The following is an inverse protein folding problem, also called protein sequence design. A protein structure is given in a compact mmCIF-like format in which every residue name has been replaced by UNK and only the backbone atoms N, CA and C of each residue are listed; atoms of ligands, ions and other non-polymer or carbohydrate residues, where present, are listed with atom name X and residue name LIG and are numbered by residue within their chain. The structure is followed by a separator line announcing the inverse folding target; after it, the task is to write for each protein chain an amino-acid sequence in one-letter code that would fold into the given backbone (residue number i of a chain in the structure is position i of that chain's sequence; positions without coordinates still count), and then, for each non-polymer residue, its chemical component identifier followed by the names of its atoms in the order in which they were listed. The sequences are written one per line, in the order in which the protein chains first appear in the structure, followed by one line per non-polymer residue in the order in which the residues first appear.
data_IF_551334035330
#
_entry.id   IF_551334035330
#
_cell.length_a   1.000
_cell.length_b   1.000
_cell.length_c   1.000
_cell.angle_alpha   90.00
_cell.angle_beta   90.00
_cell.angle_gamma   90.00
#
_symmetry.space_group_name_H-M   'P 1'
#
loop_
_entity.id
_entity.type
_entity.pdbx_description
1 polymer ?
#
# COMPACT_ATOMS: atom_id res chain seq x y z
N UNK A 1 -6.89 -20.55 -6.32
CA UNK A 1 -6.48 -20.68 -7.81
C UNK A 1 -5.30 -21.32 -7.28
N UNK A 2 -4.41 -23.21 -7.91
CA UNK A 2 -3.49 -23.55 -7.79
C UNK A 2 -2.34 -23.16 -8.22
N UNK A 3 -1.16 -24.17 -8.03
CA UNK A 3 0.22 -23.43 -8.13
C UNK A 3 0.19 -23.61 -9.83
N UNK A 4 -0.11 -24.83 -10.22
CA UNK A 4 0.23 -24.64 -11.63
C UNK A 4 -0.67 -23.76 -12.28
N UNK A 5 -2.01 -23.37 -12.17
CA UNK A 5 -2.57 -22.03 -12.74
C UNK A 5 -2.01 -20.65 -12.43
N UNK A 6 -1.55 -20.67 -11.49
CA UNK A 6 -0.81 -19.32 -11.11
C UNK A 6 0.65 -18.83 -12.07
N UNK A 7 1.56 -19.88 -12.11
CA UNK A 7 2.48 -20.15 -12.90
C UNK A 7 2.27 -20.46 -14.18
N UNK A 8 1.06 -20.71 -14.74
CA UNK A 8 0.51 -20.35 -16.33
C UNK A 8 0.43 -19.15 -16.66
N UNK A 9 0.21 -18.52 -15.47
CA UNK A 9 -0.25 -16.70 -16.01
C UNK A 9 0.88 -15.99 -15.67
N UNK A 10 1.67 -16.23 -14.96
CA UNK A 10 2.48 -15.21 -14.05
C UNK A 10 3.28 -14.76 -15.33
N UNK A 11 4.19 -15.62 -16.42
CA UNK A 11 4.69 -14.56 -17.38
C UNK A 11 3.82 -13.71 -18.10
N UNK A 12 2.40 -14.49 -18.57
CA UNK A 12 1.85 -13.12 -19.24
C UNK A 12 1.25 -11.75 -18.82
N UNK A 13 0.99 -11.85 -17.56
CA UNK A 13 0.96 -10.74 -16.47
C UNK A 13 2.24 -9.83 -16.17
N UNK A 14 3.19 -10.79 -16.17
CA UNK A 14 4.67 -10.09 -16.14
C UNK A 14 4.75 -9.06 -17.37
N UNK A 15 4.48 -9.95 -18.83
CA UNK A 15 4.98 -9.17 -20.15
C UNK A 15 3.57 -8.17 -20.28
N UNK A 16 2.60 -7.83 -19.68
CA UNK A 16 1.69 -6.76 -19.54
C UNK A 16 1.78 -5.68 -18.41
N UNK A 17 2.56 -6.27 -17.57
CA UNK A 17 2.99 -4.86 -16.65
C UNK A 17 4.43 -4.43 -17.07
N UNK A 18 5.60 -5.14 -17.72
CA UNK A 18 6.87 -4.55 -18.25
C UNK A 18 6.49 -3.64 -19.65
N UNK A 19 5.06 -4.22 -20.63
CA UNK A 19 5.35 -3.50 -21.42
C UNK A 19 4.39 -2.09 -21.12
N UNK A 20 3.50 -2.21 -20.06
CA UNK A 20 2.95 -0.69 -19.56
C UNK A 20 3.41 0.30 -18.64
N UNK A 21 4.93 -0.73 -18.60
CA UNK A 21 5.89 0.04 -17.32
C UNK A 21 6.94 1.11 -18.15
N UNK A 22 6.91 0.37 -19.59
CA UNK A 22 7.71 1.23 -20.83
C UNK A 22 7.36 2.06 -21.25
N UNK A 23 5.70 2.12 -21.48
CA UNK A 23 5.33 3.36 -22.04
C UNK A 23 5.56 4.45 -21.76
N UNK A 24 6.43 5.12 -22.75
CA UNK A 24 6.63 6.54 -23.19
C UNK A 24 5.43 7.66 -22.91
N UNK A 25 5.05 8.33 -21.78
CA UNK A 25 4.45 9.21 -21.93
C UNK A 25 4.83 10.55 -22.39
N UNK A 26 3.38 10.90 -23.00
CA UNK A 26 3.97 12.57 -23.96
C UNK A 26 4.66 13.20 -22.38
N UNK A 27 5.81 14.59 -22.95
CA UNK A 27 6.28 15.04 -22.01
C UNK A 27 5.18 15.73 -21.10
N UNK A 28 4.10 16.35 -21.72
CA UNK A 28 3.04 17.00 -21.22
C UNK A 28 2.36 16.63 -19.75
N UNK A 29 2.22 15.26 -20.39
CA UNK A 29 1.95 13.79 -18.98
C UNK A 29 2.83 13.74 -18.26
N UNK A 30 3.86 13.78 -18.55
CA UNK A 30 5.32 13.62 -17.85
C UNK A 30 5.44 14.31 -16.77
N UNK A 31 5.16 15.84 -17.19
CA UNK A 31 5.39 16.63 -16.08
C UNK A 31 4.16 16.86 -15.16
N UNK A 32 3.61 16.63 -13.91
CA UNK A 32 3.43 17.54 -13.31
C UNK A 32 1.90 16.66 -12.61
N UNK A 33 1.52 15.82 -12.95
CA UNK A 33 0.09 15.43 -12.24
C UNK A 33 0.24 13.75 -12.62
N UNK A 34 0.20 13.05 -11.35
CA UNK A 34 -0.05 11.70 -10.86
C UNK A 34 -1.69 11.68 -10.63
N UNK A 35 -2.60 10.77 -11.36
CA UNK A 35 -3.83 10.68 -10.93
C UNK A 35 -4.41 9.29 -12.43
N UNK A 36 -5.88 10.00 -13.25
CA UNK A 36 -6.41 9.55 -14.31
C UNK A 36 -6.17 10.38 -15.63
N UNK A 37 -6.64 9.70 -16.72
CA UNK A 37 -6.23 10.44 -17.78
C UNK A 37 -7.79 11.01 -18.45
N UNK A 38 -7.77 12.12 -18.70
CA UNK A 38 -9.23 12.93 -19.40
C UNK A 38 -8.84 13.21 -20.58
N UNK A 39 -9.74 14.09 -21.69
CA UNK A 39 -9.87 14.87 -22.41
C UNK A 39 -10.12 16.24 -22.21
N UNK A 40 -9.32 17.30 -23.16
CA UNK A 40 -10.00 18.27 -22.67
C UNK A 40 -11.06 19.22 -23.87
N UNK A 41 -10.89 20.34 -23.62
CA UNK A 41 -11.71 20.84 -24.65
C UNK A 41 -11.47 20.32 -26.43
N UNK A 42 -10.28 20.40 -26.83
CA UNK A 42 -9.90 20.24 -27.46
C UNK A 42 -9.61 18.67 -28.59
N UNK A 43 -9.81 17.55 -27.13
CA UNK A 43 -9.91 16.40 -27.63
C UNK A 43 -8.34 15.79 -27.43
N UNK A 44 -7.25 16.49 -27.03
CA UNK A 44 -6.29 16.02 -26.22
C UNK A 44 -5.92 15.50 -24.92
N UNK A 45 -5.45 14.43 -24.88
CA UNK A 45 -5.28 13.87 -23.49
C UNK A 45 -4.84 14.63 -22.43
N UNK A 46 -5.50 14.65 -21.02
CA UNK A 46 -4.69 15.58 -20.26
C UNK A 46 -4.78 14.66 -18.95
N UNK A 47 -3.87 15.21 -17.87
CA UNK A 47 -4.00 14.44 -16.59
C UNK A 47 -5.23 14.65 -16.32
N UNK A 48 -6.36 13.97 -14.70
CA UNK A 48 -7.33 13.96 -14.67
C UNK A 48 -7.59 13.29 -12.89
N UNK A 49 -8.84 13.23 -12.95
CA UNK A 49 -9.03 12.39 -11.37
C UNK A 49 -9.69 10.52 -12.21
N UNK A 50 -8.55 10.07 -11.28
CA UNK A 50 -9.29 8.42 -10.74
C UNK A 50 -10.15 8.34 -10.46
N UNK A 51 -11.25 6.58 -10.55
CA UNK A 51 -11.72 6.60 -9.87
C UNK A 51 -11.67 5.79 -8.61
N UNK A 52 -10.93 6.04 -7.64
CA UNK A 52 -10.16 5.82 -6.44
C UNK A 52 -10.05 6.97 -5.63
N UNK A 53 -10.56 7.06 -4.72
CA UNK A 53 -10.36 8.51 -3.90
C UNK A 53 -9.07 8.25 -2.88
N UNK A 54 -8.66 9.63 -2.66
CA UNK A 54 -8.93 10.46 -3.20
C UNK A 54 -8.56 11.00 -4.26
N UNK A 55 -9.28 11.57 -6.05
CA UNK A 55 -9.00 11.06 -6.78
C UNK A 55 -7.95 11.48 -7.90
N UNK A 56 -7.42 12.51 -6.75
CA UNK A 56 -6.65 13.67 -7.64
C UNK A 56 -7.05 14.43 -8.49
N UNK A 57 -6.43 15.09 -9.58
CA UNK A 57 -4.89 14.81 -9.99
C UNK A 57 -4.19 15.36 -8.62
N UNK A 58 -2.51 14.45 -8.53
CA UNK A 58 -2.18 15.42 -7.65
C UNK A 58 -0.78 15.71 -8.17
N UNK A 59 0.06 17.06 -7.73
CA UNK A 59 0.96 18.06 -7.95
C UNK A 59 2.22 17.04 -7.94
N UNK A 60 1.85 16.23 -7.06
CA UNK A 60 3.31 15.49 -7.06
C UNK A 60 3.05 14.12 -5.90
N UNK A 61 3.88 13.34 -5.77
CA UNK A 61 3.95 11.88 -4.96
C UNK A 61 3.42 12.16 -3.58
N UNK A 62 4.07 13.17 -3.00
CA UNK A 62 3.90 13.55 -1.44
C UNK A 62 2.67 14.45 -1.06
N UNK A 63 2.23 15.16 -1.88
CA UNK A 63 0.78 15.24 -2.23
C UNK A 63 -0.33 13.98 -1.91
N UNK A 64 0.02 13.48 -3.26
CA UNK A 64 -0.70 12.05 -3.37
C UNK A 64 -1.08 11.54 -1.42
N UNK A 65 0.06 11.19 -1.10
CA UNK A 65 0.39 10.23 0.06
C UNK A 65 -0.45 11.06 1.32
N UNK A 66 -0.04 12.50 1.36
CA UNK A 66 -0.76 13.25 2.23
C UNK A 66 -2.52 13.36 2.14
N UNK A 67 -2.95 13.27 0.82
CA UNK A 67 -4.27 13.30 0.91
C UNK A 67 -4.69 12.20 1.05
N UNK A 68 -4.30 11.14 0.56
CA UNK A 68 -4.26 9.36 1.44
C UNK A 68 -4.54 9.23 2.81
N UNK A 69 -3.55 9.37 3.41
CA UNK A 69 -3.36 9.49 4.93
C UNK A 69 -4.41 10.27 5.57
N UNK A 70 -4.68 11.65 5.16
CA UNK A 70 -5.77 12.62 5.66
C UNK A 70 -6.52 12.57 5.51
N UNK A 71 -7.27 11.60 4.30
CA UNK A 71 -8.71 10.68 4.56
C UNK A 71 -9.03 9.30 5.10
N UNK A 72 -7.56 8.74 5.39
CA UNK A 72 -8.24 7.69 6.32
C UNK A 72 -8.31 8.17 7.68
N UNK A 73 -7.97 9.47 7.84
CA UNK A 73 -7.92 9.70 9.25
C UNK A 73 -9.28 10.41 9.67
N UNK A 74 -9.61 11.48 8.60
CA UNK A 74 -10.73 11.59 8.30
C UNK A 74 -11.87 10.31 8.31
N UNK A 75 -12.30 9.55 7.78
CA UNK A 75 -12.61 8.51 7.88
C UNK A 75 -13.10 8.00 9.22
N UNK A 76 -11.26 8.04 10.11
CA UNK A 76 -11.45 7.48 11.11
C UNK A 76 -12.26 8.28 12.15
N UNK A 77 -12.21 9.43 11.88
CA UNK A 77 -13.67 10.69 12.54
C UNK A 77 -14.49 10.33 12.87
N UNK A 78 -14.99 10.22 11.39
CA UNK A 78 -16.62 9.47 11.05
C UNK A 78 -17.02 8.08 12.06
N UNK A 79 -16.19 7.29 12.11
CA UNK A 79 -15.81 6.20 12.65
C UNK A 79 -16.75 6.39 14.55
N UNK A 80 -17.81 5.66 14.89
CA UNK A 80 -18.28 6.17 16.56
C UNK A 80 -17.53 5.08 16.83
N UNK A 81 -16.48 4.14 16.76
CA UNK A 81 -15.46 3.57 17.37
C UNK A 81 -14.02 4.21 17.68
N UNK A 82 -13.33 4.76 16.70
CA UNK A 82 -12.63 5.18 16.48
C UNK A 82 -12.10 6.99 17.03
N UNK A 83 -13.49 7.38 16.62
CA UNK A 83 -13.62 8.95 17.13
C UNK A 83 -12.66 9.80 17.05
N UNK A 84 -11.96 9.40 15.61
CA UNK A 84 -10.23 10.40 15.11
C UNK A 84 -9.39 10.00 15.75
N UNK A 85 -9.05 8.86 16.59
CA UNK A 85 -8.22 8.85 17.52
C UNK A 85 -8.07 9.55 19.09
N UNK A 86 -9.46 10.62 19.55
CA UNK A 86 -9.19 11.31 20.03
C UNK A 86 -8.93 10.82 21.65
N UNK A 87 -9.85 9.82 21.99
CA UNK A 87 -9.57 8.95 23.21
C UNK A 87 -8.51 8.20 23.22
N UNK A 88 -7.99 7.97 22.84
CA UNK A 88 -6.85 7.02 22.65
C UNK A 88 -5.54 8.05 23.04
N UNK A 89 -4.93 7.76 24.10
CA UNK A 89 -3.82 9.01 24.73
C UNK A 89 -2.73 8.84 23.96
N UNK A 90 -2.54 10.10 23.45
CA UNK A 90 -1.37 10.68 22.31
C UNK A 90 -1.67 10.03 21.19
N UNK A 91 -2.41 9.24 21.11
CA UNK A 91 -2.58 8.74 19.26
C UNK A 91 -2.13 9.36 18.76
N UNK A 92 -3.76 10.68 18.83
CA UNK A 92 -3.45 11.93 17.80
C UNK A 92 -3.02 12.93 17.60
N UNK A 93 -1.88 13.37 19.23
CA UNK A 93 -0.80 14.01 18.72
C UNK A 93 -0.05 13.29 17.93
N UNK A 94 0.40 12.56 18.35
CA UNK A 94 1.62 11.35 17.10
C UNK A 94 1.33 11.46 15.35
N UNK A 95 -0.21 11.17 15.06
CA UNK A 95 -0.71 11.28 14.15
C UNK A 95 -0.88 12.66 13.20
N UNK A 96 -0.57 14.11 14.36
CA UNK A 96 -1.12 15.37 14.00
C UNK A 96 0.84 15.64 13.77
N UNK A 97 1.63 15.15 14.33
CA UNK A 97 2.83 15.77 14.46
C UNK A 97 3.83 14.76 12.88
N UNK A 98 3.05 13.65 12.91
CA UNK A 98 3.73 12.93 11.56
C UNK A 98 3.63 13.56 10.02
N UNK A 99 1.89 13.58 10.09
CA UNK A 99 1.18 14.00 8.71
C UNK A 99 1.54 15.07 8.10
N UNK A 100 2.77 15.21 7.91
CA UNK A 100 3.91 16.43 7.44
C UNK A 100 3.98 16.08 6.21
N UNK A 101 4.47 17.20 5.21
CA UNK A 101 4.94 17.41 4.11
C UNK A 101 6.24 16.73 4.08
N UNK A 102 7.14 17.37 5.02
CA UNK A 102 8.76 17.01 5.35
C UNK A 102 8.74 15.39 5.61
N UNK A 103 8.20 15.11 6.52
CA UNK A 103 8.20 13.41 7.27
C UNK A 103 7.59 12.80 5.89
N UNK A 104 6.91 12.71 5.18
CA UNK A 104 5.92 12.08 3.74
C UNK A 104 7.12 12.30 2.56
N UNK A 105 7.43 13.42 2.59
CA UNK A 105 8.71 13.97 1.84
C UNK A 105 10.02 13.14 1.59
N UNK A 106 10.44 12.93 3.17
CA UNK A 106 11.84 11.96 3.43
C UNK A 106 11.12 10.69 2.97
N UNK A 107 10.25 10.16 3.68
CA UNK A 107 9.46 8.77 3.46
C UNK A 107 9.73 7.81 1.93
N UNK A 108 9.37 9.30 1.04
CA UNK A 108 9.21 8.62 -0.54
C UNK A 108 10.18 9.33 -1.53
N UNK A 109 11.53 9.62 -0.66
CA UNK A 109 12.56 10.04 -1.26
C UNK A 109 12.98 9.23 -2.54
N UNK A 110 13.18 9.24 -3.88
CA UNK A 110 13.97 8.12 -4.43
C UNK A 110 13.16 7.75 -4.89
N UNK A 111 11.80 7.55 -5.08
CA UNK A 111 10.68 7.05 -5.72
C UNK A 111 10.17 7.71 -6.85
N UNK A 112 10.37 6.72 -7.90
CA UNK A 112 9.86 7.21 -9.34
C UNK A 112 8.65 7.40 -9.71
N UNK A 113 7.86 8.30 -9.19
CA UNK A 113 6.57 8.69 -9.41
C UNK A 113 5.83 8.67 -10.69
N UNK A 114 6.47 8.18 -11.73
CA UNK A 114 6.03 7.88 -13.46
C UNK A 114 6.07 5.94 -13.46
N UNK A 115 6.45 5.44 -11.91
CA UNK A 115 6.48 3.80 -12.10
C UNK A 115 5.79 3.07 -11.19
N UNK A 116 4.41 4.47 -10.76
CA UNK A 116 3.85 3.91 -9.41
C UNK A 116 3.02 2.21 -9.57
N UNK A 117 2.62 2.07 -10.57
CA UNK A 117 1.64 1.04 -10.87
C UNK A 117 1.93 -0.32 -9.95
N UNK A 118 3.11 -0.69 -9.86
CA UNK A 118 3.69 -1.50 -8.93
C UNK A 118 3.55 -1.87 -7.33
N UNK A 119 3.45 0.24 -7.10
CA UNK A 119 2.70 -0.49 -5.33
C UNK A 119 1.36 -0.43 -4.67
N UNK A 120 0.37 -0.45 -6.17
CA UNK A 120 -1.49 -0.61 -6.17
C UNK A 120 -1.28 -2.21 -5.71
N UNK A 121 -0.60 -2.85 -6.71
CA UNK A 121 -0.91 -4.09 -7.31
C UNK A 121 -0.47 -4.73 -5.31
N UNK A 122 0.50 -4.13 -4.69
CA UNK A 122 1.00 -5.15 -3.52
C UNK A 122 -0.30 -4.71 -2.18
N UNK A 123 -1.11 -3.94 -2.79
CA UNK A 123 -2.26 -3.48 -1.60
C UNK A 123 -3.22 -4.39 -1.32
N UNK A 124 -3.71 -5.17 -2.42
CA UNK A 124 -4.39 -6.08 -2.17
C UNK A 124 -4.45 -7.90 -2.14
N UNK A 125 -3.05 -8.34 -2.01
CA UNK A 125 -2.98 -9.44 -2.60
C UNK A 125 -2.12 -10.09 -1.37
N UNK A 126 -2.00 -9.10 -0.77
CA UNK A 126 -1.01 -9.75 1.01
C UNK A 126 -1.55 -9.26 2.22
N UNK A 127 -3.05 -9.20 2.34
CA UNK A 127 -3.12 -8.74 3.52
C UNK A 127 -3.05 -9.27 4.41
N UNK A 128 -3.01 -10.90 4.50
CA UNK A 128 -2.41 -11.82 5.30
C UNK A 128 -0.65 -12.86 4.99
N UNK A 129 -0.11 -11.87 4.12
CA UNK A 129 1.30 -12.71 4.06
C UNK A 129 2.10 -12.62 5.28
N UNK A 130 2.67 -13.48 5.64
CA UNK A 130 3.72 -14.00 6.46
C UNK A 130 4.71 -12.51 6.33
N UNK A 131 5.24 -12.15 7.23
CA UNK A 131 6.43 -11.48 7.34
C UNK A 131 7.48 -12.02 6.92
N UNK A 132 7.73 -12.83 6.72
CA UNK A 132 8.73 -13.58 5.70
C UNK A 132 8.75 -13.32 4.28
N UNK A 133 7.51 -13.71 3.76
CA UNK A 133 6.90 -13.22 2.56
C UNK A 133 6.74 -11.90 2.54
N UNK A 134 7.07 -10.83 3.11
CA UNK A 134 6.59 -9.49 2.90
C UNK A 134 8.33 -8.99 2.82
N UNK A 135 8.74 -10.18 3.57
CA UNK A 135 10.51 -9.59 3.69
C UNK A 135 11.23 -9.95 2.27
N UNK A 136 10.49 -11.06 1.97
CA UNK A 136 11.38 -11.47 0.73
C UNK A 136 10.99 -10.43 -0.56
N UNK A 137 9.69 -10.51 -0.75
CA UNK A 137 9.16 -9.34 -1.53
C UNK A 137 9.80 -8.42 -1.80
N UNK A 138 10.13 -7.63 -0.63
CA UNK A 138 10.79 -6.43 -0.50
C UNK A 138 11.93 -5.66 -0.67
N UNK A 139 13.14 -7.15 -0.75
CA UNK A 139 13.89 -7.63 -0.74
C UNK A 139 14.46 -8.08 -1.91
N UNK A 140 13.32 -8.96 -2.93
CA UNK A 140 14.12 -10.01 -3.99
C UNK A 140 14.81 -10.78 -3.63
N UNK A 141 14.69 -11.54 -2.47
CA UNK A 141 15.75 -12.07 -1.54
C UNK A 141 14.42 -13.53 -1.63
N UNK A 142 14.04 -14.70 -2.14
CA UNK A 142 13.50 -15.70 -2.14
C UNK A 142 14.11 -16.96 -1.53
N UNK A 143 14.36 -16.93 -0.46
CA UNK A 143 15.36 -18.49 -0.04
C UNK A 143 14.28 -19.95 -0.49
N UNK A 144 15.10 -20.82 0.04
CA UNK A 144 13.67 -22.26 0.02
C UNK A 144 13.07 -22.41 1.21
N UNK A 145 12.06 -22.71 1.34
CA UNK A 145 11.34 -22.90 2.16
C UNK A 145 11.68 -24.80 3.04
N UNK A 146 12.08 -24.22 3.96
CA UNK A 146 12.88 -25.40 4.84
C UNK A 146 11.50 -26.33 5.05
N UNK A 147 10.99 -27.55 5.04
CA UNK A 147 10.36 -28.53 5.42
C UNK A 147 10.25 -28.87 6.79
N UNK A 148 10.41 -28.32 7.67
CA UNK A 148 10.71 -27.89 9.19
C UNK A 148 9.47 -27.56 9.81
N UNK A 149 9.44 -26.08 8.69
CA UNK A 149 8.24 -25.04 8.98
C UNK A 149 7.23 -25.06 8.19
N UNK A 150 6.54 -26.50 7.85
CA UNK A 150 5.75 -26.49 6.58
C UNK A 150 4.69 -25.79 6.45
N UNK A 151 5.01 -24.00 5.71
CA UNK A 151 3.26 -23.71 6.03
C UNK A 151 2.20 -24.06 5.54
N UNK A 152 1.58 -23.80 5.86
CA UNK A 152 -0.35 -24.59 5.44
C UNK A 152 0.46 -24.10 3.09
N UNK A 153 -0.46 -25.34 2.79
CA UNK A 153 -0.30 -25.31 1.34
C UNK A 153 -0.24 -24.47 0.56
N UNK A 154 -1.54 -23.25 1.13
CA UNK A 154 -1.75 -22.23 0.85
C UNK A 154 -0.97 -21.00 0.76
N UNK A 155 -0.04 -20.90 1.96
CA UNK A 155 1.44 -20.02 2.36
C UNK A 155 2.46 -20.13 1.11
N UNK A 156 2.70 -22.19 0.86
CA UNK A 156 3.75 -22.50 0.45
C UNK A 156 3.25 -22.08 -0.86
N UNK A 157 2.21 -22.40 -2.11
CA UNK A 157 2.04 -22.05 -3.04
C UNK A 157 1.85 -20.49 -3.11
N UNK A 158 1.45 -19.03 -1.97
CA UNK A 158 1.69 -18.05 -2.63
C UNK A 158 3.27 -17.54 -2.14
N UNK A 159 3.72 -18.37 -1.39
CA UNK A 159 5.57 -17.93 -1.53
C UNK A 159 6.16 -18.61 -2.92
N UNK A 160 5.62 -19.76 -3.92
CA UNK A 160 6.06 -19.82 -4.44
C UNK A 160 5.95 -19.10 -6.07
N UNK A 161 4.26 -18.52 -5.74
CA UNK A 161 3.69 -17.74 -7.08
C UNK A 161 4.38 -16.37 -6.60
N UNK A 162 4.99 -15.98 -5.79
CA UNK A 162 5.66 -14.53 -5.34
C UNK A 162 7.18 -14.30 -6.06
N UNK A 163 7.71 -15.87 -5.50
CA UNK A 163 8.98 -16.01 -5.95
C UNK A 163 8.98 -16.49 -7.67
N UNK A 164 8.07 -16.82 -8.19
CA UNK A 164 7.75 -17.01 -9.74
C UNK A 164 7.75 -15.49 -10.32
N UNK A 165 6.94 -14.67 -10.12
CA UNK A 165 6.60 -13.41 -10.43
C UNK A 165 7.41 -12.34 -10.35
N UNK A 166 8.49 -12.41 -8.98
CA UNK A 166 9.83 -11.35 -9.08
C UNK A 166 10.59 -11.77 -10.34
N UNK A 167 10.78 -13.22 -10.19
CA UNK A 167 11.79 -13.73 -11.40
C UNK A 167 11.07 -13.04 -13.05
N UNK A 168 9.65 -13.62 -12.94
CA UNK A 168 9.75 -13.29 -14.46
C UNK A 168 9.66 -11.59 -14.54
N UNK A 169 9.91 -10.86 -13.59
CA UNK A 169 9.57 -9.08 -13.80
C UNK A 169 11.03 -9.28 -13.91
N UNK A 170 12.38 -9.52 -13.16
CA UNK A 170 13.70 -9.45 -13.45
C UNK A 170 14.15 -10.38 -15.20
N UNK A 171 13.46 -10.89 -15.65
CA UNK A 171 14.03 -11.58 -16.33
C UNK A 171 13.39 -10.32 -18.28
N UNK A 172 12.47 -9.29 -17.50
CA UNK A 172 12.08 -8.48 -18.49
C UNK A 172 12.33 -7.08 -18.65
N UNK A 173 13.26 -6.47 -17.60
CA UNK A 173 14.09 -5.68 -16.86
C UNK A 173 12.83 -4.79 -16.46
N UNK A 174 12.09 -5.54 -16.02
CA UNK A 174 10.59 -4.64 -15.13
C UNK A 174 11.49 -3.87 -13.95
N UNK A 175 10.56 -3.24 -13.46
CA UNK A 175 10.91 -2.81 -11.82
C UNK A 175 10.17 -3.47 -11.45
N UNK A 176 10.75 -3.98 -10.18
CA UNK A 176 10.50 -4.99 -8.78
C UNK A 176 10.36 -4.26 -7.78
N UNK A 177 9.48 -4.61 -6.60
CA UNK A 177 9.64 -3.93 -5.61
C UNK A 177 11.01 -3.87 -5.00
N UNK A 178 11.74 -4.56 -4.51
CA UNK A 178 13.12 -4.48 -4.46
C UNK A 178 14.16 -3.57 -5.02
N UNK A 179 13.65 -3.19 -6.09
CA UNK A 179 14.20 -2.40 -6.76
C UNK A 179 13.67 -0.72 -6.49
N UNK A 180 12.85 -0.58 -6.11
CA UNK A 180 12.37 0.88 -5.63
C UNK A 180 13.54 1.22 -4.54
N UNK A 181 13.85 2.35 -4.47
CA UNK A 181 15.14 2.83 -3.09
C UNK A 181 14.44 3.27 -2.08
N UNK A 182 13.22 3.45 -1.61
CA UNK A 182 12.55 3.94 -0.45
C UNK A 182 11.11 2.72 -0.53
N UNK A 183 11.35 1.64 -1.19
CA UNK A 183 9.75 0.64 -1.12
C UNK A 183 9.87 0.18 0.28
N UNK A 184 10.89 0.32 1.20
CA UNK A 184 10.19 -0.35 2.88
C UNK A 184 9.44 0.78 3.12
N UNK A 185 9.84 1.95 3.37
CA UNK A 185 9.54 3.39 3.45
C UNK A 185 7.95 3.23 3.31
N UNK A 186 7.79 3.22 1.66
CA UNK A 186 6.54 3.33 1.04
C UNK A 186 5.58 2.28 1.22
N UNK A 187 5.72 0.94 2.04
CA UNK A 187 5.62 -0.31 2.61
C UNK A 187 5.38 0.33 4.10
N UNK A 188 5.96 1.25 4.86
CA UNK A 188 5.63 1.74 6.40
C UNK A 188 4.30 2.60 6.08
N UNK A 189 4.18 3.59 4.92
CA UNK A 189 2.99 4.69 4.74
C UNK A 189 1.81 3.38 4.24
N UNK A 190 2.05 2.70 3.61
CA UNK A 190 0.83 2.31 3.41
C UNK A 190 0.22 1.31 4.43
N UNK A 191 1.10 0.44 5.45
CA UNK A 191 0.85 0.15 6.65
C UNK A 191 0.57 1.24 7.58
N UNK A 192 0.39 2.45 7.56
CA UNK A 192 0.08 3.52 8.40
C UNK A 192 -1.40 3.90 7.58
N UNK A 193 -1.39 4.25 6.36
CA UNK A 193 -2.73 4.48 6.01
C UNK A 193 -3.41 3.52 6.33
N UNK A 194 -3.53 2.55 6.29
CA UNK A 194 -4.37 0.77 6.63
C UNK A 194 -4.99 0.94 8.09
N UNK A 195 -3.80 1.30 8.95
CA UNK A 195 -3.77 1.22 10.39
C UNK A 195 -4.66 2.68 10.95
N UNK A 196 -4.85 3.47 10.30
CA UNK A 196 -5.20 5.18 10.51
C UNK A 196 -6.83 5.23 10.81
N UNK A 197 -7.44 4.11 9.36
CA UNK A 197 -8.66 3.42 9.78
C UNK A 197 -9.10 2.49 9.16
N UNK A 198 -8.79 0.99 10.15
CA UNK A 198 -8.65 -0.08 10.17
C UNK A 198 -10.28 -0.78 9.45
N UNK A 199 -10.30 -1.25 8.33
CA UNK A 199 -11.97 -1.61 7.83
C UNK A 199 -12.99 -1.69 9.02
N UNK A 200 -12.15 -3.13 9.93
CA UNK A 200 -13.29 -3.45 11.44
C UNK A 200 -13.57 -2.35 12.16
N UNK A 201 -13.14 -1.69 12.59
CA UNK A 201 -12.94 -0.27 12.95
C UNK A 201 -13.72 0.90 12.48
N UNK A 202 -13.42 1.18 11.17
CA UNK A 202 -13.74 2.03 10.31
C UNK A 202 -15.11 2.06 9.67
N UNK A 203 -15.80 0.89 10.01
CA UNK A 203 -17.27 0.52 8.95
C UNK A 203 -18.19 -0.04 10.15
N UNK A 204 -19.35 0.84 10.13
CA UNK A 204 -20.39 0.92 11.04
C UNK A 204 -21.09 -1.03 11.41
N UNK A 205 -20.86 -1.43 9.47
CA UNK A 205 -21.59 -2.85 9.53
C UNK A 205 -20.46 -3.81 10.69
N UNK A 206 -19.31 -4.18 10.33
CA UNK A 206 -18.38 -4.54 10.69
C UNK A 206 -18.40 -4.28 12.33
N UNK A 207 -18.50 -3.26 13.10
CA UNK A 207 -18.26 -2.86 14.26
C UNK A 207 -20.05 -3.37 14.90
N UNK A 208 -21.33 -3.35 14.11
CA UNK A 208 -22.72 -3.95 14.27
C UNK A 208 -22.43 -5.47 14.72
N UNK A 209 -21.49 -5.97 13.51
CA UNK A 209 -20.72 -7.39 13.90
C UNK A 209 -20.43 -8.00 15.33
N UNK A 210 -19.75 -7.05 15.66
CA UNK A 210 -19.07 -7.13 16.84
C UNK A 210 -19.74 -7.14 17.98
N UNK A 211 -20.27 -8.00 18.97
CA UNK A 211 -21.40 -8.70 19.81
C UNK A 211 -21.62 -7.87 21.02
N UNK A 212 -19.98 -7.35 21.12
CA UNK A 212 -19.66 -7.25 22.48
C UNK A 212 -18.83 -5.90 22.81
N UNK A 213 -19.79 -4.80 23.47
CA UNK A 213 -18.92 -3.23 23.93
C UNK A 213 -17.43 -3.73 24.34
N UNK A 214 -17.02 -4.90 24.90
CA UNK A 214 -16.01 -4.97 25.78
C UNK A 214 -15.11 -5.28 24.92
N UNK A 215 -15.45 -6.57 24.04
CA UNK A 215 -14.35 -6.26 23.15
C UNK A 215 -14.37 -5.48 21.79
N UNK A 216 -15.53 -4.63 21.65
CA UNK A 216 -15.13 -3.83 21.10
C UNK A 216 -13.88 -2.46 21.81
N UNK A 217 -13.93 -2.25 22.32
CA UNK A 217 -13.07 -1.43 23.42
C UNK A 217 -11.43 -2.48 23.38
N UNK A 218 -11.80 -3.63 23.75
CA UNK A 218 -9.97 -4.43 23.50
C UNK A 218 -9.48 -4.06 21.98
N UNK A 219 -10.47 -4.23 21.15
CA UNK A 219 -9.97 -4.22 19.80
C UNK A 219 -9.50 -2.75 18.77
N UNK A 220 -10.16 -1.83 19.80
CA UNK A 220 -10.09 0.30 19.53
C UNK A 220 -8.61 -0.15 20.24
N UNK A 221 -7.91 -0.57 21.90
CA UNK A 221 -7.12 -0.65 22.53
C UNK A 221 -6.05 -1.01 21.67
N UNK A 222 -6.02 -2.37 21.00
CA UNK A 222 -5.15 -3.45 20.31
C UNK A 222 -5.02 -2.47 18.70
N UNK A 223 -6.03 -1.68 18.35
CA UNK A 223 -5.34 -0.75 17.26
C UNK A 223 -4.80 0.13 17.56
N UNK A 224 -4.79 0.71 18.67
CA UNK A 224 -4.18 2.21 19.16
C UNK A 224 -2.50 2.05 19.14
N UNK A 225 -2.77 0.71 20.39
CA UNK A 225 -1.31 0.10 19.99
C UNK A 225 -0.33 -0.12 19.05
N UNK A 226 -1.15 -0.51 17.97
CA UNK A 226 -0.33 -0.96 16.83
C UNK A 226 -0.21 0.17 16.00
N UNK A 227 -1.26 1.26 16.15
CA UNK A 227 -0.87 2.37 15.43
C UNK A 227 0.50 3.37 15.97
N UNK A 228 0.61 3.03 17.46
CA UNK A 228 1.58 4.01 17.77
C UNK A 228 2.60 3.20 17.45
N UNK A 229 2.83 2.23 17.67
CA UNK A 229 4.16 1.04 17.06
C UNK A 229 4.77 1.41 16.31
N UNK A 230 3.23 1.71 14.99
CA UNK A 230 3.74 2.26 13.39
C UNK A 230 4.65 3.74 12.94
N UNK A 231 4.09 4.64 14.33
CA UNK A 231 4.11 5.65 14.22
C UNK A 231 5.42 5.93 14.50
N UNK A 232 6.02 5.55 16.01
CA UNK A 232 7.62 5.23 16.42
C UNK A 232 8.32 4.94 15.66
N UNK A 233 7.79 3.58 14.64
CA UNK A 233 8.88 2.98 13.72
C UNK A 233 8.94 4.38 12.50
N UNK A 234 8.65 4.97 11.88
CA UNK A 234 8.81 6.21 11.37
C UNK A 234 9.22 7.07 11.92
N UNK A 235 9.49 7.88 13.25
CA UNK A 235 10.03 8.46 13.55
C UNK A 235 11.78 8.31 13.36
N UNK A 236 11.85 6.16 13.63
CA UNK A 236 13.03 5.92 14.27
C UNK A 236 13.94 5.93 12.85
N UNK A 237 15.45 6.47 13.03
CA UNK A 237 15.78 6.18 11.08
C UNK A 237 16.58 5.13 10.54
#
# INVERSE_FOLDING_TARGET
MSLPVKLAVVEQVADILAGLQWIALPEFLATGHLGGLTFDGSGQVVGGQTSIPPPGPWENYVDMWLLRLRRQLHNAGQSPALKGWQEAAGVRAHIDSLINADTVGRLVQGVDATQPMNNMLFRHGYQEADEKLQAAVLSGRFGDLDDGEAPSPDARTTWEAAKAWDGALATRDAVRPSSIQSIRQVHKLMTLEDALCPSQLGSEVRIERRQSPEKLAEAVKAAADRLMTLLDGIVSP
#
